data_IF_806310012135
#
_entry.id   IF_806310012135
#
_cell.length_a   1.000
_cell.length_b   1.000
_cell.length_c   1.000
_cell.angle_alpha   90.00
_cell.angle_beta   90.00
_cell.angle_gamma   90.00
#
_symmetry.space_group_name_H-M   'P 1'
#
loop_
_entity.id
_entity.type
_entity.pdbx_description
1 polymer ?
#
# COMPACT_ATOMS: atom_id res chain seq x y z
N UNK A 1 18.28 -4.90 -7.27
CA UNK A 1 17.57 -5.21 -6.30
C UNK A 1 16.58 -3.38 -7.18
N UNK A 2 15.49 -4.07 -7.40
CA UNK A 2 15.05 -2.87 -8.17
C UNK A 2 13.89 -2.75 -7.15
N UNK A 3 14.04 -2.23 -5.90
CA UNK A 3 12.99 -1.96 -5.27
C UNK A 3 12.06 -0.64 -5.86
N UNK A 4 10.66 -0.74 -5.87
CA UNK A 4 9.75 0.55 -6.61
C UNK A 4 10.06 1.85 -5.26
N UNK A 5 10.14 2.62 -6.09
CA UNK A 5 10.42 3.63 -5.10
C UNK A 5 9.16 4.34 -4.58
N UNK A 6 8.85 4.91 -3.37
CA UNK A 6 7.81 5.15 -2.96
C UNK A 6 6.35 5.46 -3.89
N UNK A 7 7.04 6.73 -4.79
CA UNK A 7 6.68 7.29 -5.60
C UNK A 7 5.99 6.66 -6.81
N UNK A 8 6.61 5.33 -7.35
CA UNK A 8 5.78 4.41 -7.89
C UNK A 8 4.95 3.60 -6.84
N UNK A 9 5.28 3.61 -5.73
CA UNK A 9 4.14 2.64 -5.06
C UNK A 9 3.27 3.63 -5.08
N UNK A 10 2.75 4.66 -4.72
CA UNK A 10 1.39 5.68 -4.29
C UNK A 10 0.78 5.62 -5.91
N UNK A 11 1.85 5.75 -6.67
CA UNK A 11 1.12 5.71 -8.40
C UNK A 11 0.43 4.55 -8.61
N UNK A 12 1.22 3.27 -8.56
CA UNK A 12 0.05 2.10 -8.69
C UNK A 12 -0.70 1.93 -7.77
N UNK A 13 -0.77 1.97 -6.51
CA UNK A 13 -2.21 1.59 -5.66
C UNK A 13 -3.37 3.02 -5.71
N UNK A 14 -2.58 4.26 -6.09
CA UNK A 14 -3.95 4.90 -6.57
C UNK A 14 -4.32 4.78 -7.70
N UNK A 15 -3.86 4.01 -9.16
CA UNK A 15 -4.22 3.94 -9.92
C UNK A 15 -5.10 2.85 -9.74
N UNK A 16 -4.70 1.76 -9.51
CA UNK A 16 -5.42 0.03 -9.73
C UNK A 16 -5.58 -0.13 -8.62
N UNK A 17 -5.55 0.32 -7.36
CA UNK A 17 -6.31 -0.26 -5.66
C UNK A 17 -7.29 0.49 -5.36
N UNK A 18 -8.43 -0.05 -5.40
CA UNK A 18 -9.81 0.81 -5.19
C UNK A 18 -9.73 0.94 -3.35
N UNK A 19 -10.65 1.84 -2.39
CA UNK A 19 -10.06 1.92 -0.96
C UNK A 19 -10.52 0.77 -0.67
N UNK A 20 -11.41 -0.56 -0.70
CA UNK A 20 -11.57 -1.50 -0.32
C UNK A 20 -10.19 -2.19 -0.28
N UNK A 21 -10.01 -2.49 -1.38
CA UNK A 21 -8.47 -3.30 -1.29
C UNK A 21 -7.36 -2.38 -0.94
N UNK A 22 -7.31 -1.24 -0.95
CA UNK A 22 -6.13 -0.81 0.17
C UNK A 22 -6.39 -1.02 1.75
N UNK A 23 -7.54 -1.23 1.71
CA UNK A 23 -7.46 -1.47 3.66
C UNK A 23 -7.09 -3.24 3.36
N UNK A 24 -7.64 -3.69 2.78
CA UNK A 24 -7.16 -5.48 2.30
C UNK A 24 -5.55 -5.61 2.08
N UNK A 25 -5.07 -4.60 2.11
CA UNK A 25 -3.32 -4.23 1.94
C UNK A 25 -2.87 -4.05 3.53
N UNK A 26 -3.25 -2.97 3.70
CA UNK A 26 -3.29 -2.72 5.04
C UNK A 26 -3.60 -4.30 6.18
N UNK A 27 -4.45 -4.68 5.96
CA UNK A 27 -4.90 -6.36 7.10
C UNK A 27 -3.49 -7.04 6.73
N UNK A 28 -3.26 -7.06 5.20
CA UNK A 28 -2.39 -8.27 5.28
C UNK A 28 -1.29 -8.40 5.57
N UNK A 29 -0.61 -6.49 5.73
CA UNK A 29 0.43 -6.64 6.12
C UNK A 29 0.33 -6.48 8.17
N UNK A 30 -0.89 -6.91 8.69
CA UNK A 30 -0.97 -6.71 9.95
C UNK A 30 -0.39 -5.52 10.28
N UNK A 31 -1.20 -4.43 9.70
CA UNK A 31 -1.25 -2.67 9.95
C UNK A 31 -2.81 -2.47 10.37
N UNK A 32 -2.59 -2.08 11.73
CA UNK A 32 -3.93 -1.68 12.33
C UNK A 32 -4.72 -0.10 11.26
N UNK A 33 -5.86 0.17 10.93
CA UNK A 33 -6.25 0.72 10.14
C UNK A 33 -6.81 2.22 11.26
N UNK A 34 -6.49 1.70 12.45
CA UNK A 34 -6.32 3.15 13.35
C UNK A 34 -4.78 3.54 13.73
N UNK A 35 -4.08 2.97 12.81
CA UNK A 35 -2.35 3.69 12.75
C UNK A 35 -2.54 4.38 11.29
N UNK A 36 -3.55 4.46 10.40
CA UNK A 36 -3.25 4.82 9.13
C UNK A 36 -4.43 6.24 9.21
N UNK A 37 -3.77 7.34 9.17
CA UNK A 37 -4.39 8.45 8.92
C UNK A 37 -4.49 8.61 7.49
N UNK A 38 -6.37 9.28 7.33
CA UNK A 38 -6.96 9.50 5.69
C UNK A 38 -7.68 9.12 6.05
N UNK A 39 -9.04 9.96 5.83
CA UNK A 39 -10.46 10.06 5.33
C UNK A 39 -10.53 9.69 3.78
N UNK A 40 -9.36 10.47 2.92
CA UNK A 40 -9.52 10.31 1.96
C UNK A 40 -8.51 8.92 1.12
N UNK A 41 -8.55 8.67 -0.14
CA UNK A 41 -7.70 7.55 -0.89
C UNK A 41 -6.26 8.02 -0.62
N UNK A 42 -6.05 9.32 -1.45
CA UNK A 42 -4.68 9.61 -1.01
C UNK A 42 -3.57 10.25 -0.10
N UNK A 43 -4.58 10.44 0.86
CA UNK A 43 -4.07 10.21 2.48
C UNK A 43 -3.88 9.08 2.75
N UNK A 44 -4.92 8.37 2.97
CA UNK A 44 -4.56 6.78 3.62
C UNK A 44 -3.29 6.15 2.77
N UNK A 45 -3.36 6.31 0.96
CA UNK A 45 -2.13 5.42 0.20
C UNK A 45 -0.51 6.31 0.80
N UNK A 46 -0.71 7.36 1.47
CA UNK A 46 0.68 8.28 1.47
C UNK A 46 0.69 7.25 3.38
N UNK A 47 -0.27 7.55 4.24
CA UNK A 47 -0.07 6.81 5.30
C UNK A 47 0.42 5.60 5.51
N UNK A 48 -0.16 4.49 4.66
CA UNK A 48 0.37 3.36 4.51
C UNK A 48 1.78 3.37 3.83
N UNK A 49 2.16 3.92 2.85
CA UNK A 49 3.61 4.00 2.29
C UNK A 49 4.57 4.33 3.28
N UNK A 50 4.45 5.73 4.47
CA UNK A 50 5.06 6.18 5.57
C UNK A 50 4.90 5.30 6.38
N UNK A 51 4.09 4.08 7.31
CA UNK A 51 4.29 3.36 7.80
C UNK A 51 5.09 1.94 7.45
N UNK A 52 4.54 1.56 6.37
CA UNK A 52 5.33 0.80 5.74
C UNK A 52 6.87 0.61 5.78
N UNK A 53 7.19 2.42 5.26
CA UNK A 53 8.60 2.65 5.54
C UNK A 53 9.34 2.73 6.82
N UNK A 54 8.69 2.99 7.43
CA UNK A 54 9.03 3.08 9.01
C UNK A 54 9.05 2.03 9.91
N UNK A 55 8.48 0.61 9.58
CA UNK A 55 8.48 -0.46 10.27
C UNK A 55 9.05 -1.62 9.04
N UNK A 56 9.70 -1.24 7.96
CA UNK A 56 10.66 -2.05 6.97
C UNK A 56 9.72 -2.50 6.27
N UNK A 57 8.22 -2.54 6.41
CA UNK A 57 7.37 -3.37 5.35
C UNK A 57 7.50 -2.53 3.59
N UNK A 58 7.87 -1.91 3.71
CA UNK A 58 8.14 -1.36 2.13
C UNK A 58 8.27 -2.25 1.01
N UNK A 59 9.00 -3.31 0.76
CA UNK A 59 9.21 -4.55 0.34
C UNK A 59 8.04 -5.13 0.31
N UNK A 60 7.43 -5.78 1.58
CA UNK A 60 6.40 -6.19 1.86
C UNK A 60 4.91 -5.91 0.95
N UNK A 61 4.93 -4.48 1.24
CA UNK A 61 3.75 -3.65 0.68
C UNK A 61 4.19 -3.95 -0.71
N UNK A 62 5.25 -3.85 -1.24
CA UNK A 62 5.39 -3.71 -2.84
C UNK A 62 5.06 -5.45 -3.49
N UNK A 63 5.84 -6.24 -2.68
CA UNK A 63 5.72 -7.52 -3.34
C UNK A 63 3.74 -7.95 -2.75
N UNK A 64 3.17 -7.72 -2.13
CA UNK A 64 1.54 -7.85 -2.04
C UNK A 64 0.55 -7.02 -2.99
N UNK A 65 1.46 -5.82 -3.47
CA UNK A 65 0.65 -4.98 -4.38
C UNK A 65 1.00 -5.52 -5.93
N UNK A 66 1.97 -6.20 -5.78
CA UNK A 66 2.26 -6.86 -7.18
C UNK A 66 1.60 -8.25 -7.17
N UNK A 67 1.56 -8.88 -6.65
CA UNK A 67 0.75 -10.31 -6.29
C UNK A 67 -0.82 -9.83 -6.98
N UNK A 68 -1.41 -9.16 -6.02
CA UNK A 68 -2.67 -8.55 -6.23
C UNK A 68 -2.69 -7.51 -7.65
N UNK A 69 -1.89 -7.25 -8.22
CA UNK A 69 -1.99 -6.59 -9.77
C UNK A 69 -1.94 -8.07 -10.71
N UNK A 70 -1.42 -8.55 -10.96
CA UNK A 70 -1.30 -10.28 -11.34
C UNK A 70 -3.10 -10.89 -11.50
N UNK A 71 -4.10 -10.74 -10.12
CA UNK A 71 -4.94 -11.57 -10.05
C UNK A 71 -6.07 -10.83 -10.62
N UNK A 72 -5.91 -9.81 -11.05
CA UNK A 72 -6.86 -8.70 -11.44
C UNK A 72 -7.35 -8.46 -13.37
N UNK A 73 -6.77 -9.59 -14.07
CA UNK A 73 -6.34 -9.60 -15.22
C UNK A 73 -6.86 -10.79 -16.28
#
# INVERSE_FOLDING_TARGET
MNGRTPQQLKSLLENRFNPSELRQLAFALDIDHEDLEGNTKPVFILSLIGYAQRHDLIESLSELAKKRESVQH
#
